data_IF_121806521663
#
_entry.id   IF_121806521663
#
_cell.length_a   1.000
_cell.length_b   1.000
_cell.length_c   1.000
_cell.angle_alpha   90.00
_cell.angle_beta   90.00
_cell.angle_gamma   90.00
#
_symmetry.space_group_name_H-M   'P 1'
#
loop_
_entity.id
_entity.type
_entity.pdbx_description
1 polymer ?
#
# COMPACT_ATOMS: atom_id res chain seq x y z
N UNK A 1 -2.53 1.76 -10.30
CA UNK A 1 -2.72 0.67 -11.45
C UNK A 1 -2.07 -0.14 -10.52
N UNK A 2 -2.66 -1.49 -11.05
CA UNK A 2 -1.76 -3.21 -9.88
C UNK A 2 -2.06 -3.63 -11.17
N UNK A 3 -0.83 -4.34 -10.93
CA UNK A 3 -0.09 -5.27 -11.89
C UNK A 3 0.46 -6.72 -11.38
N UNK A 4 0.21 -7.95 -11.90
CA UNK A 4 0.50 -9.13 -11.68
C UNK A 4 1.59 -9.41 -12.28
N UNK A 5 2.51 -9.86 -11.27
CA UNK A 5 4.07 -10.42 -11.97
C UNK A 5 3.95 -12.00 -11.67
N UNK A 6 4.10 -12.53 -12.75
CA UNK A 6 4.73 -14.01 -12.20
C UNK A 6 6.17 -13.87 -12.52
N UNK A 7 6.79 -14.56 -11.30
CA UNK A 7 8.35 -14.66 -11.66
C UNK A 7 8.70 -15.99 -12.80
N UNK A 8 9.80 -16.76 -13.02
CA UNK A 8 10.10 -17.71 -13.84
C UNK A 8 10.16 -18.78 -12.76
N UNK A 9 10.05 -18.64 -11.49
CA UNK A 9 10.22 -20.12 -10.44
C UNK A 9 8.65 -20.25 -10.30
N UNK A 10 7.64 -19.38 -10.91
CA UNK A 10 5.90 -19.79 -10.96
C UNK A 10 5.12 -18.66 -9.57
N UNK A 11 6.31 -18.25 -9.31
CA UNK A 11 5.40 -17.33 -7.81
C UNK A 11 4.98 -16.59 -8.39
N UNK A 12 3.87 -15.62 -7.98
CA UNK A 12 3.19 -14.71 -8.16
C UNK A 12 2.87 -13.88 -7.25
N UNK A 13 2.94 -12.37 -7.88
CA UNK A 13 3.18 -11.37 -6.91
C UNK A 13 2.62 -10.04 -7.44
N UNK A 14 1.82 -8.79 -6.79
CA UNK A 14 1.40 -7.68 -7.05
C UNK A 14 2.06 -6.43 -7.17
N UNK A 15 1.76 -5.45 -7.88
CA UNK A 15 2.56 -4.57 -7.61
C UNK A 15 1.90 -3.32 -8.02
N UNK A 16 1.64 -2.51 -7.39
CA UNK A 16 0.88 -1.12 -6.87
C UNK A 16 1.81 0.05 -7.58
N UNK A 17 1.24 0.56 -8.04
CA UNK A 17 1.64 1.43 -9.19
C UNK A 17 1.17 2.95 -9.48
N UNK A 18 2.04 3.90 -9.72
CA UNK A 18 0.90 4.85 -9.69
C UNK A 18 1.84 6.31 -10.34
N UNK A 19 1.48 7.41 -10.97
CA UNK A 19 2.55 8.37 -12.00
C UNK A 19 4.02 8.27 -11.97
N UNK A 20 4.25 8.36 -10.63
CA UNK A 20 5.65 8.23 -10.20
C UNK A 20 6.61 7.07 -10.35
N UNK A 21 5.51 6.16 -10.50
CA UNK A 21 6.15 4.26 -10.65
C UNK A 21 5.77 3.25 -9.42
N UNK A 22 6.40 2.44 -9.22
CA UNK A 22 6.11 1.20 -8.30
C UNK A 22 6.17 1.90 -6.91
N UNK A 23 4.85 1.96 -5.85
CA UNK A 23 5.37 2.48 -4.61
C UNK A 23 4.60 1.24 -2.99
N UNK A 24 4.59 0.05 -4.14
CA UNK A 24 4.16 -0.94 -2.99
C UNK A 24 4.12 -2.38 -3.73
N UNK A 25 4.48 -3.12 -3.09
CA UNK A 25 4.17 -4.90 -3.63
C UNK A 25 3.29 -5.68 -2.39
N UNK A 26 2.93 -6.87 -3.10
CA UNK A 26 2.00 -7.48 -2.48
C UNK A 26 2.61 -8.72 -2.44
N UNK A 27 2.91 -10.03 -1.55
CA UNK A 27 3.12 -10.92 -1.87
C UNK A 27 2.19 -12.06 -1.15
N UNK A 28 1.95 -13.07 -2.04
CA UNK A 28 1.06 -14.42 -1.19
C UNK A 28 2.22 -15.26 -0.37
N UNK A 29 2.03 -15.59 0.97
CA UNK A 29 3.05 -16.47 1.70
C UNK A 29 2.67 -17.23 2.30
N UNK A 30 1.62 -17.63 2.30
CA UNK A 30 0.60 -18.36 2.54
C UNK A 30 -0.54 -18.84 2.45
N UNK A 31 -1.18 -19.77 2.72
CA UNK A 31 -2.78 -20.39 2.36
C UNK A 31 -3.55 -19.26 2.06
N UNK A 32 -3.66 -18.44 3.35
CA UNK A 32 -4.10 -17.46 3.75
C UNK A 32 -3.67 -15.62 4.62
N UNK A 33 -2.08 -16.08 3.82
CA UNK A 33 -1.77 -14.59 4.16
C UNK A 33 -0.77 -13.82 2.96
N UNK A 34 -1.18 -12.73 2.75
CA UNK A 34 -0.19 -11.98 2.17
C UNK A 34 0.03 -11.02 2.62
N UNK A 35 1.36 -10.59 2.28
CA UNK A 35 1.97 -9.35 3.03
C UNK A 35 2.34 -8.46 1.90
N UNK A 36 1.75 -6.92 2.46
CA UNK A 36 1.94 -6.11 1.73
C UNK A 36 3.36 -5.30 1.96
N UNK A 37 4.18 -4.54 1.68
CA UNK A 37 5.53 -3.35 1.31
C UNK A 37 4.77 -2.64 1.13
N UNK A 38 4.54 -1.48 1.86
CA UNK A 38 4.53 0.09 1.17
C UNK A 38 5.97 0.63 2.53
N UNK A 39 6.66 1.54 1.87
CA UNK A 39 7.50 2.15 2.06
C UNK A 39 8.03 1.36 3.68
N UNK A 40 8.10 1.89 4.60
CA UNK A 40 8.87 1.36 5.86
C UNK A 40 7.59 0.07 6.82
N UNK A 41 6.42 0.13 6.28
CA UNK A 41 5.68 -0.94 6.11
C UNK A 41 5.35 -2.58 6.23
N UNK A 42 5.06 -2.97 6.75
CA UNK A 42 5.01 -4.17 6.59
C UNK A 42 3.59 -4.67 6.76
N UNK A 43 2.55 -5.24 6.22
CA UNK A 43 1.32 -5.31 6.57
C UNK A 43 0.63 -6.70 5.95
N UNK A 44 0.14 -7.44 7.14
CA UNK A 44 0.07 -8.58 6.84
C UNK A 44 -2.15 -9.02 6.95
N UNK A 45 -2.10 -9.49 5.86
CA UNK A 45 -3.79 -10.23 5.42
C UNK A 45 -4.16 -11.39 5.06
N UNK A 46 -5.03 -11.66 5.34
CA UNK A 46 -5.78 -12.91 4.91
C UNK A 46 -6.13 -12.52 3.63
N UNK A 47 -6.34 -11.61 3.30
CA UNK A 47 -6.56 -11.33 1.26
C UNK A 47 -5.93 -10.31 0.71
N UNK A 48 -5.72 -10.30 -0.46
CA UNK A 48 -4.92 -9.48 -1.19
C UNK A 48 -5.68 -8.05 -1.08
N UNK A 49 -7.26 -7.77 -1.61
CA UNK A 49 -8.03 -7.08 -1.27
C UNK A 49 -7.99 -6.03 0.35
N UNK A 50 -7.67 -6.79 1.11
CA UNK A 50 -7.31 -6.23 2.41
C UNK A 50 -6.23 -5.29 2.71
N UNK A 51 -5.34 -6.13 2.24
CA UNK A 51 -3.87 -5.64 2.21
C UNK A 51 -3.68 -4.33 0.96
N UNK A 52 -4.45 -4.02 -0.20
CA UNK A 52 -4.48 -2.92 -0.88
C UNK A 52 -5.04 -2.11 0.01
N UNK A 53 -6.49 -2.35 0.39
CA UNK A 53 -7.71 -1.41 1.10
C UNK A 53 -6.27 -0.72 1.83
N UNK A 54 -5.99 -1.62 3.33
CA UNK A 54 -4.84 -0.61 3.98
C UNK A 54 -3.80 0.41 3.41
N UNK A 55 -3.53 -0.13 2.60
CA UNK A 55 -2.57 0.57 1.93
C UNK A 55 -2.58 1.56 1.51
N UNK A 56 -4.18 1.91 0.69
CA UNK A 56 -4.68 2.65 0.30
C UNK A 56 -5.18 3.63 1.78
N UNK A 57 -5.58 3.12 2.83
CA UNK A 57 -5.68 3.48 3.72
C UNK A 57 -4.73 4.77 4.19
N UNK A 58 -3.58 4.15 4.52
CA UNK A 58 -2.31 4.60 4.92
C UNK A 58 -2.47 6.30 3.90
N UNK A 59 -2.19 5.84 3.08
CA UNK A 59 -2.30 6.91 1.80
C UNK A 59 -3.30 8.26 1.91
N UNK A 60 -3.92 7.67 2.04
CA UNK A 60 -5.01 9.00 2.36
C UNK A 60 -5.24 9.34 3.68
N UNK A 61 -4.71 8.78 4.59
CA UNK A 61 -4.49 8.97 6.35
C UNK A 61 -3.19 10.72 6.14
N UNK A 62 -2.31 9.51 5.70
CA UNK A 62 -0.65 10.50 5.58
C UNK A 62 -1.14 12.03 4.75
N UNK A 63 -2.45 11.98 3.52
CA UNK A 63 -2.38 12.98 3.02
C UNK A 63 -3.76 14.27 3.82
N UNK A 64 -4.10 13.79 4.60
CA UNK A 64 -5.26 14.14 5.91
C UNK A 64 -4.52 14.97 6.63
N UNK A 65 -3.32 14.06 7.50
CA UNK A 65 -2.75 14.83 7.89
C UNK A 65 -1.89 15.84 7.62
N UNK A 66 -1.39 15.95 6.57
CA UNK A 66 -0.73 16.86 5.74
C UNK A 66 -1.44 17.86 5.21
N UNK A 67 -2.85 17.72 5.47
CA UNK A 67 -3.29 19.24 5.19
C UNK A 67 -4.01 19.62 6.77
N UNK A 68 -4.28 18.43 7.73
CA UNK A 68 -4.09 19.18 8.81
C UNK A 68 -3.25 20.16 9.44
N UNK A 69 -2.05 19.80 8.82
CA UNK A 69 -1.10 20.58 9.29
C UNK A 69 -0.98 21.91 9.05
N UNK A 70 -1.30 21.78 7.54
CA UNK A 70 -1.45 23.09 6.71
C UNK A 70 -2.16 23.90 7.27
N UNK A 71 -3.49 23.09 7.38
CA UNK A 71 -5.30 23.96 8.32
C UNK A 71 -4.45 24.75 9.84
N UNK A 72 -3.24 23.60 10.70
CA UNK A 72 -3.36 23.94 11.53
C UNK A 72 -2.51 25.45 11.34
N UNK A 73 -1.75 25.38 10.82
CA UNK A 73 -0.80 26.31 10.85
C UNK A 73 -1.01 27.81 10.52
N UNK A 74 -2.10 27.53 9.41
CA UNK A 74 -2.64 29.13 9.09
C UNK A 74 -4.65 29.14 9.89
N UNK A 75 -4.84 28.51 10.39
CA UNK A 75 -6.26 28.87 10.41
C UNK A 75 -6.44 28.49 12.07
N UNK A 76 -5.04 28.22 12.64
CA UNK A 76 -5.24 28.09 14.14
C UNK A 76 -5.17 29.53 14.59
N UNK A 77 -5.27 29.60 14.31
CA UNK A 77 -5.43 30.65 14.91
C UNK A 77 -6.46 30.32 15.06
#
# INVERSE_FOLDING_TARGET
>A
MIKQIREDTGNVYWEMWDDEGRFATITKEGRNLYVGKFERYTLKHRTKKNVINHIKLIQKLRAESINKNEHAITGVQ
#
